data_IF_634639538384
#
_entry.id   IF_634639538384
#
_cell.length_a   1.000
_cell.length_b   1.000
_cell.length_c   1.000
_cell.angle_alpha   90.00
_cell.angle_beta   90.00
_cell.angle_gamma   90.00
#
_symmetry.space_group_name_H-M   'P 1'
#
loop_
_entity.id
_entity.type
_entity.pdbx_description
1 polymer ?
#
# COMPACT_ATOMS: atom_id res chain seq x y z
N UNK A 1 -5.78 15.43 26.94
CA UNK A 1 -5.54 14.66 27.33
C UNK A 1 -5.87 13.73 27.55
N UNK A 2 -7.30 13.79 27.89
CA UNK A 2 -8.42 12.14 28.05
C UNK A 2 -8.52 11.36 26.76
N UNK A 3 -8.41 11.95 25.41
CA UNK A 3 -8.47 11.55 24.25
C UNK A 3 -7.22 10.98 23.93
N UNK A 4 -6.04 11.49 24.13
CA UNK A 4 -4.91 10.73 23.70
C UNK A 4 -4.36 9.56 24.71
N UNK A 5 -4.99 9.09 25.89
CA UNK A 5 -5.32 8.17 26.48
C UNK A 5 -6.09 7.00 26.13
N UNK A 6 -7.12 7.57 25.61
CA UNK A 6 -8.33 7.06 24.82
C UNK A 6 -7.53 6.13 23.15
N UNK A 7 -6.84 6.95 22.67
CA UNK A 7 -5.89 6.39 21.41
C UNK A 7 -4.68 5.66 21.51
N UNK A 8 -4.19 5.86 22.69
CA UNK A 8 -3.03 4.99 23.38
C UNK A 8 -3.86 4.14 24.11
N UNK A 9 -4.38 3.60 24.29
CA UNK A 9 -5.25 2.48 24.40
C UNK A 9 -5.79 1.52 23.64
N UNK A 10 -6.50 2.01 22.66
CA UNK A 10 -7.35 1.89 21.10
C UNK A 10 -5.99 0.97 20.54
N UNK A 11 -4.90 1.78 20.37
CA UNK A 11 -3.52 1.10 19.47
C UNK A 11 -2.66 0.27 20.60
N UNK A 12 -2.49 0.31 21.68
CA UNK A 12 -2.45 -1.44 22.31
C UNK A 12 -3.35 -2.49 22.03
N UNK A 13 -4.85 -2.35 22.51
CA UNK A 13 -5.51 -3.50 22.14
C UNK A 13 -5.97 -3.61 20.69
N UNK A 14 -6.44 -2.68 19.64
CA UNK A 14 -6.45 -2.86 18.25
C UNK A 14 -5.17 -2.98 17.41
N UNK A 15 -4.37 -2.80 17.31
CA UNK A 15 -3.23 -3.08 16.11
C UNK A 15 -2.12 -3.17 16.57
N UNK A 16 -1.40 -3.27 17.63
CA UNK A 16 -0.39 -4.11 18.58
C UNK A 16 -0.83 -5.52 19.00
N UNK A 17 -2.44 -5.32 19.28
CA UNK A 17 -2.80 -7.38 19.50
C UNK A 17 -2.58 -7.73 18.27
N UNK A 18 -2.94 -7.59 17.35
CA UNK A 18 -3.21 -7.96 15.79
C UNK A 18 -1.89 -7.64 15.10
N UNK A 19 -0.63 -7.37 15.79
CA UNK A 19 0.39 -6.80 14.63
C UNK A 19 0.80 -8.20 13.38
N UNK A 20 0.22 -9.43 13.88
CA UNK A 20 0.30 -10.42 12.49
C UNK A 20 -0.35 -9.49 11.28
N UNK A 21 -1.24 -8.90 11.30
CA UNK A 21 -1.96 -8.39 10.24
C UNK A 21 -1.47 -7.66 9.53
N UNK A 22 -0.17 -7.06 10.16
CA UNK A 22 1.02 -6.25 9.37
C UNK A 22 2.00 -7.18 8.33
N UNK A 23 1.96 -8.40 8.47
CA UNK A 23 2.35 -9.13 7.63
C UNK A 23 1.92 -9.51 6.47
N UNK A 24 0.51 -8.98 6.45
CA UNK A 24 -0.08 -8.93 5.10
C UNK A 24 0.38 -7.87 3.92
N UNK A 25 0.59 -6.83 4.40
CA UNK A 25 1.38 -5.97 3.45
C UNK A 25 3.04 -6.35 2.90
N UNK A 26 3.79 -6.76 4.24
CA UNK A 26 4.59 -7.19 4.15
C UNK A 26 5.24 -8.46 2.73
N UNK A 27 4.26 -9.14 3.25
CA UNK A 27 3.83 -10.51 2.08
C UNK A 27 3.72 -9.67 0.61
N UNK A 28 2.64 -9.36 0.94
CA UNK A 28 2.14 -8.08 -0.82
C UNK A 28 3.35 -7.86 -1.34
N UNK A 29 4.29 -6.54 -0.62
CA UNK A 29 5.35 -6.39 -0.89
C UNK A 29 6.42 -7.11 -1.76
N UNK A 30 7.10 -8.09 -0.93
CA UNK A 30 8.04 -9.02 -1.45
C UNK A 30 7.30 -9.80 -2.71
N UNK A 31 6.23 -10.18 -2.74
CA UNK A 31 5.60 -10.86 -3.67
C UNK A 31 5.76 -9.94 -5.08
N UNK A 32 5.32 -8.84 -4.67
CA UNK A 32 5.07 -7.90 -6.14
C UNK A 32 7.05 -7.16 -6.65
N UNK A 33 7.61 -7.09 -5.73
CA UNK A 33 8.73 -6.76 -5.52
C UNK A 33 10.03 -7.41 -6.52
N UNK A 34 9.23 -8.75 -6.13
CA UNK A 34 10.05 -10.15 -6.24
C UNK A 34 9.71 -10.39 -7.76
N UNK A 35 7.99 -9.69 -8.24
CA UNK A 35 7.98 -10.30 -9.60
C UNK A 35 8.59 -9.27 -11.07
N UNK A 36 8.61 -7.75 -10.22
CA UNK A 36 8.93 -6.71 -10.71
C UNK A 36 10.53 -7.13 -11.03
N UNK A 37 11.55 -7.75 -10.27
CA UNK A 37 12.90 -8.15 -10.39
C UNK A 37 13.06 -8.97 -11.63
N UNK A 38 11.97 -10.11 -11.03
CA UNK A 38 11.93 -11.19 -12.73
C UNK A 38 11.82 -10.40 -14.06
N UNK A 39 10.88 -9.53 -14.08
CA UNK A 39 10.69 -9.05 -15.51
C UNK A 39 11.63 -8.02 -15.49
N UNK A 40 12.38 -7.87 -14.92
CA UNK A 40 13.86 -6.83 -15.35
C UNK A 40 14.66 -7.48 -15.89
N UNK A 41 14.92 -8.80 -14.94
CA UNK A 41 15.84 -9.94 -15.75
C UNK A 41 15.95 -10.23 -16.89
N UNK A 42 14.48 -11.01 -17.26
CA UNK A 42 14.11 -11.28 -18.41
C UNK A 42 14.04 -10.44 -19.72
N UNK A 43 14.06 -9.08 -19.53
CA UNK A 43 14.16 -8.00 -20.45
C UNK A 43 15.61 -7.98 -20.66
N UNK A 44 16.33 -7.98 -19.24
CA UNK A 44 17.90 -7.89 -19.68
C UNK A 44 18.23 -8.93 -20.49
N UNK A 45 18.09 -10.40 -20.32
CA UNK A 45 18.32 -11.87 -20.93
C UNK A 45 18.03 -11.36 -22.38
N UNK A 46 17.11 -10.81 -22.70
CA UNK A 46 16.52 -9.96 -24.05
C UNK A 46 17.19 -9.40 -24.55
N UNK A 47 18.15 -8.56 -24.48
CA UNK A 47 19.02 -7.39 -24.09
C UNK A 47 18.24 -6.16 -24.40
N UNK A 48 16.71 -6.11 -24.34
CA UNK A 48 15.57 -4.98 -24.14
C UNK A 48 15.83 -3.86 -23.50
N UNK A 49 16.43 -3.95 -22.05
CA UNK A 49 16.54 -3.03 -20.78
C UNK A 49 17.96 -3.74 -19.99
N UNK A 50 19.08 -2.46 -20.23
CA UNK A 50 19.72 -2.89 -18.76
C UNK A 50 19.69 -2.19 -17.77
N UNK A 51 18.84 -2.09 -16.73
CA UNK A 51 18.62 -1.20 -15.44
C UNK A 51 18.43 -2.05 -14.56
N UNK A 52 19.17 -2.04 -13.39
CA UNK A 52 18.27 -2.58 -12.10
C UNK A 52 17.68 -2.02 -11.70
N UNK A 53 16.65 -1.26 -12.13
CA UNK A 53 15.65 -0.24 -11.63
C UNK A 53 15.90 0.26 -10.33
N UNK A 54 15.33 1.67 -9.80
CA UNK A 54 14.95 2.55 -8.77
C UNK A 54 14.07 1.90 -7.26
N UNK A 55 13.92 2.31 -6.22
CA UNK A 55 13.48 2.22 -5.17
C UNK A 55 11.98 2.55 -5.55
N UNK A 56 11.90 3.99 -6.70
CA UNK A 56 10.34 4.29 -7.46
C UNK A 56 10.05 3.52 -8.52
N UNK A 57 10.60 2.72 -8.72
CA UNK A 57 10.10 1.99 -10.14
C UNK A 57 9.58 0.28 -9.19
N UNK A 58 9.76 0.29 -8.11
CA UNK A 58 9.40 -0.86 -7.49
C UNK A 58 7.94 -0.26 -6.57
N UNK A 59 8.26 0.69 -5.84
CA UNK A 59 7.23 1.35 -5.48
C UNK A 59 5.89 1.90 -6.31
N UNK A 60 5.93 2.03 -7.45
CA UNK A 60 5.23 2.38 -8.18
C UNK A 60 4.32 0.95 -8.89
N UNK A 61 5.21 0.11 -9.39
CA UNK A 61 5.14 -1.41 -9.77
C UNK A 61 4.10 -2.28 -8.58
N UNK A 62 4.93 -1.94 -7.46
CA UNK A 62 3.58 -2.70 -6.24
C UNK A 62 2.48 -1.65 -5.85
N UNK A 63 2.30 -0.58 -6.08
CA UNK A 63 1.30 -0.14 -5.91
C UNK A 63 0.50 0.23 -7.04
N UNK A 64 0.99 -0.09 -7.85
CA UNK A 64 -0.22 0.09 -9.40
C UNK A 64 -1.46 -1.27 -9.45
N UNK A 65 -2.76 -0.86 -9.61
CA UNK A 65 -3.68 -1.35 -9.74
C UNK A 65 -3.94 -2.36 -10.97
N UNK A 66 -4.62 -2.99 -11.20
CA UNK A 66 -5.50 -3.34 -12.67
C UNK A 66 -5.07 -2.91 -13.62
N UNK A 67 -4.71 -2.97 -14.58
CA UNK A 67 -4.56 -2.60 -16.34
C UNK A 67 -5.89 -2.79 -16.55
N UNK A 68 -6.10 -1.15 -17.12
CA UNK A 68 -7.54 -0.92 -17.47
C UNK A 68 -7.97 -2.34 -18.30
N UNK A 69 -9.37 -2.62 -18.30
CA UNK A 69 -9.78 -3.69 -18.92
C UNK A 69 -10.64 -3.66 -20.37
N UNK A 70 -10.24 -3.27 -20.93
CA UNK A 70 -10.50 -3.05 -22.87
C UNK A 70 -11.24 -4.10 -22.73
N UNK A 71 -13.23 -3.92 -23.00
CA UNK A 71 -14.30 -4.97 -23.34
C UNK A 71 -14.00 -5.63 -24.52
N UNK A 72 -12.46 -6.54 -24.95
CA UNK A 72 -12.25 -7.37 -25.95
C UNK A 72 -12.48 -8.76 -25.73
N UNK A 73 -13.72 -9.45 -26.57
CA UNK A 73 -13.93 -10.91 -26.32
C UNK A 73 -12.70 -11.84 -26.22
N UNK A 74 -11.55 -11.29 -26.31
CA UNK A 74 -10.38 -12.19 -26.68
C UNK A 74 -9.66 -11.96 -24.91
N UNK A 75 -10.07 -10.65 -24.26
CA UNK A 75 -9.53 -10.48 -22.93
C UNK A 75 -10.24 -10.92 -22.00
N UNK A 76 -9.28 -12.20 -20.80
CA UNK A 76 -10.20 -12.21 -20.07
C UNK A 76 -9.87 -11.72 -19.15
N UNK A 77 -10.44 -11.25 -17.72
CA UNK A 77 -10.67 -10.10 -16.70
C UNK A 77 -9.64 -11.39 -15.95
N UNK A 78 -8.67 -11.01 -15.48
CA UNK A 78 -7.85 -11.50 -14.66
C UNK A 78 -8.09 -10.62 -13.07
N UNK A 79 -8.43 -11.27 -11.67
CA UNK A 79 -8.92 -10.17 -10.65
C UNK A 79 -6.88 -10.42 -10.14
N UNK A 80 -7.02 -8.80 -9.56
CA UNK A 80 -5.77 -8.54 -8.75
C UNK A 80 -5.76 -9.40 -8.03
N UNK A 81 -5.13 -10.58 -7.79
CA UNK A 81 -5.37 -11.11 -6.43
C UNK A 81 -4.87 -10.84 -4.78
N UNK A 82 -3.43 -10.65 -5.60
CA UNK A 82 -2.74 -9.64 -4.68
C UNK A 82 -2.99 -8.12 -3.83
N UNK A 83 -3.57 -7.24 -5.19
CA UNK A 83 -4.25 -5.98 -4.10
C UNK A 83 -5.51 -6.44 -3.51
N UNK A 84 -6.44 -6.98 -4.41
CA UNK A 84 -7.90 -7.70 -3.52
C UNK A 84 -7.02 -8.18 -1.85
N UNK A 85 -6.43 -8.86 -1.90
CA UNK A 85 -5.53 -9.55 -0.83
C UNK A 85 -5.14 -8.59 0.29
N UNK A 86 -4.52 -7.63 -0.03
CA UNK A 86 -3.78 -6.14 0.54
C UNK A 86 -5.31 -5.22 0.82
N UNK A 87 -5.55 -4.84 0.43
CA UNK A 87 -7.63 -4.08 0.66
C UNK A 87 -8.04 -4.88 1.55
N UNK A 88 -8.33 -6.43 1.45
CA UNK A 88 -9.09 -7.14 2.55
C UNK A 88 -8.32 -6.96 3.76
N UNK A 89 -7.02 -7.37 3.87
CA UNK A 89 -6.43 -7.54 5.06
C UNK A 89 -6.50 -6.02 6.19
N UNK A 90 -6.40 -4.74 5.47
CA UNK A 90 -6.66 -3.85 6.02
C UNK A 90 -8.28 -3.36 6.32
N UNK A 91 -9.46 -3.91 5.68
CA UNK A 91 -10.41 -4.06 5.79
C UNK A 91 -10.88 -4.84 6.67
N UNK A 92 -10.50 -5.78 7.57
CA UNK A 92 -10.26 -6.72 8.09
C UNK A 92 -9.70 -6.49 10.01
N UNK A 93 -8.09 -5.44 9.13
CA UNK A 93 -7.82 -4.98 10.81
C UNK A 93 -8.93 -4.06 11.02
N UNK A 94 -9.94 -2.74 10.12
CA UNK A 94 -10.34 -1.90 10.93
C UNK A 94 -11.79 -2.26 11.25
N UNK A 95 -12.18 -3.41 10.37
CA UNK A 95 -13.79 -3.62 10.90
C UNK A 95 -13.84 -4.75 12.22
N UNK A 96 -12.29 -5.50 12.58
CA UNK A 96 -12.67 -6.25 13.58
C UNK A 96 -12.18 -5.80 14.89
N UNK A 97 -11.56 -4.53 14.69
CA UNK A 97 -11.21 -3.11 15.71
C UNK A 97 -12.64 -3.26 16.57
N UNK A 98 -13.54 -2.29 15.29
CA UNK A 98 -15.09 -1.49 15.53
C UNK A 98 -15.73 -2.54 16.20
N UNK A 99 -15.97 -4.41 15.96
CA UNK A 99 -16.15 -4.80 16.49
C UNK A 99 -16.10 -5.25 17.60
N UNK A 100 -14.83 -5.18 18.37
CA UNK A 100 -14.85 -5.73 19.28
C UNK A 100 -15.26 -4.44 20.30
N UNK A 101 -14.89 -3.67 19.62
CA UNK A 101 -15.16 -2.00 20.61
C UNK A 101 -16.39 -1.90 21.10
N UNK A 102 -17.51 -2.48 20.31
CA UNK A 102 -18.96 -2.25 20.00
C UNK A 102 -19.52 -3.57 20.64
N UNK A 103 -18.91 -4.73 20.97
CA UNK A 103 -19.06 -5.38 22.06
C UNK A 103 -18.97 -5.84 23.34
N UNK A 104 -17.60 -5.49 23.57
CA UNK A 104 -16.73 -5.94 25.09
C UNK A 104 -16.54 -4.24 25.62
N UNK A 105 -16.62 -3.42 24.74
CA UNK A 105 -16.33 -1.98 25.82
C UNK A 105 -16.60 -0.63 25.44
N UNK A 106 -17.61 -0.56 24.36
CA UNK A 106 -18.23 0.88 23.94
C UNK A 106 -19.34 1.77 24.53
N UNK A 107 -20.07 0.52 25.26
CA UNK A 107 -20.93 1.71 26.65
C UNK A 107 -19.94 2.00 27.78
N UNK A 108 -18.90 1.61 28.51
CA UNK A 108 -18.51 1.94 29.24
C UNK A 108 -17.01 2.72 28.84
N UNK A 109 -16.74 2.79 27.20
CA UNK A 109 -15.75 3.72 26.96
C UNK A 109 -16.48 5.37 26.45
N UNK A 110 -17.48 5.13 26.14
CA UNK A 110 -18.78 6.50 26.14
C UNK A 110 -19.02 6.92 27.02
N UNK A 111 -18.96 6.32 28.53
CA UNK A 111 -18.90 6.84 29.66
C UNK A 111 -18.07 7.49 30.18
N UNK A 112 -16.99 6.81 30.35
CA UNK A 112 -15.42 7.28 30.62
C UNK A 112 -15.14 8.55 29.54
N UNK A 113 -15.76 8.47 28.38
CA UNK A 113 -15.05 9.45 27.49
C UNK A 113 -15.54 10.83 28.28
N UNK A 114 -17.05 11.08 28.52
CA UNK A 114 -17.66 12.19 29.40
C UNK A 114 -18.28 13.01 27.78
N UNK A 115 -18.25 12.83 26.93
CA UNK A 115 -18.53 13.34 25.89
C UNK A 115 -18.32 12.72 24.71
N UNK A 116 -19.58 12.75 23.90
CA UNK A 116 -19.69 11.75 22.36
C UNK A 116 -18.76 12.46 21.72
N UNK A 117 -18.84 13.28 21.45
CA UNK A 117 -17.49 14.61 20.48
C UNK A 117 -15.98 13.66 20.54
N UNK A 118 -16.06 13.54 21.65
CA UNK A 118 -13.67 12.76 22.09
C UNK A 118 -13.85 11.63 21.60
N UNK A 119 -15.26 10.95 22.22
CA UNK A 119 -15.03 9.48 21.80
C UNK A 119 -15.24 8.96 20.56
N UNK A 120 -15.74 9.80 19.46
CA UNK A 120 -15.96 9.72 17.66
C UNK A 120 -14.33 10.32 17.51
N UNK A 121 -14.19 11.01 17.77
CA UNK A 121 -12.64 11.98 17.30
C UNK A 121 -11.59 10.99 17.93
N UNK A 122 -11.44 10.13 18.98
CA UNK A 122 -10.69 8.72 19.00
C UNK A 122 -10.83 7.67 18.20
N UNK A 123 -11.92 7.13 17.73
CA UNK A 123 -11.79 6.71 16.45
C UNK A 123 -12.00 6.83 15.35
N UNK A 124 -11.86 8.02 14.95
CA UNK A 124 -11.62 8.57 13.80
C UNK A 124 -9.79 8.14 13.49
N UNK A 125 -9.08 9.32 14.40
CA UNK A 125 -8.01 9.30 14.76
C UNK A 125 -7.37 7.93 14.45
N UNK A 126 -7.93 6.92 15.49
CA UNK A 126 -7.47 5.39 15.81
C UNK A 126 -7.42 4.93 14.28
N UNK A 127 -8.49 4.85 13.22
CA UNK A 127 -8.81 4.84 11.75
C UNK A 127 -7.41 4.90 10.78
N UNK A 128 -7.18 6.55 11.35
CA UNK A 128 -6.36 7.14 9.92
C UNK A 128 -4.72 6.73 10.40
N UNK A 129 -5.04 6.64 11.47
CA UNK A 129 -3.20 6.23 12.24
C UNK A 129 -3.04 4.58 11.62
N UNK A 130 -4.22 3.79 11.44
CA UNK A 130 -4.14 2.10 11.84
C UNK A 130 -3.81 2.07 9.73
N UNK A 131 -4.33 3.40 9.39
CA UNK A 131 -4.27 2.98 7.64
C UNK A 131 -2.64 3.19 7.11
N UNK A 132 -2.80 4.58 7.63
CA UNK A 132 -1.22 5.18 7.82
C UNK A 132 -0.09 4.57 8.04
N UNK A 133 -0.44 3.94 9.37
CA UNK A 133 0.95 2.44 9.28
C UNK A 133 0.64 1.71 8.92
N UNK A 134 -0.21 1.18 7.90
CA UNK A 134 -0.40 0.10 7.24
C UNK A 134 0.12 0.06 5.98
N UNK A 135 0.10 0.98 4.85
CA UNK A 135 0.83 1.28 4.08
C UNK A 135 2.32 1.90 4.44
N UNK A 136 2.86 2.31 5.66
CA UNK A 136 3.73 2.71 5.72
C UNK A 136 4.59 1.60 5.63
N UNK A 137 4.36 0.17 6.54
CA UNK A 137 4.61 -0.55 6.64
C UNK A 137 4.97 -1.37 5.15
N UNK A 138 3.82 -1.55 4.21
CA UNK A 138 4.17 -1.86 3.17
C UNK A 138 5.22 -1.11 1.92
N UNK A 139 4.77 0.13 2.33
CA UNK A 139 6.21 0.76 1.56
C UNK A 139 7.53 0.95 2.00
N UNK A 140 7.50 0.75 3.14
CA UNK A 140 9.45 -0.08 3.78
C UNK A 140 9.35 -1.29 3.48
N UNK A 141 8.42 -2.22 3.52
CA UNK A 141 8.88 -3.75 2.89
C UNK A 141 9.09 -3.71 1.61
N UNK A 142 8.74 -2.86 0.49
CA UNK A 142 8.54 -2.46 -0.75
C UNK A 142 10.41 -2.37 -1.02
N UNK A 143 10.62 -1.24 0.01
CA UNK A 143 12.20 -0.37 -0.09
C UNK A 143 12.81 -1.07 0.33
N UNK A 144 12.83 -2.36 1.28
CA UNK A 144 13.33 -2.98 1.52
C UNK A 144 14.21 -3.98 0.56
N UNK A 145 13.03 -4.50 0.01
CA UNK A 145 12.88 -5.89 -1.17
C UNK A 145 13.79 -5.00 -2.05
N UNK A 146 13.50 -3.60 -2.18
CA UNK A 146 14.52 -2.67 -3.75
C UNK A 146 15.53 -3.17 -3.24
N UNK A 147 16.28 -2.90 -2.24
CA UNK A 147 17.57 -2.76 -1.81
C UNK A 147 18.22 -4.21 -2.09
N UNK A 148 17.18 -5.13 -1.42
CA UNK A 148 17.84 -6.65 -1.42
C UNK A 148 18.16 -7.30 -3.11
N UNK A 149 17.48 -6.78 -3.59
CA UNK A 149 17.51 -6.68 -5.16
C UNK A 149 18.51 -6.10 -6.16
N UNK A 150 19.23 -5.23 -5.01
CA UNK A 150 20.15 -4.22 -6.02
C UNK A 150 19.54 -3.05 -6.44
N UNK A 151 18.43 -2.50 -6.57
CA UNK A 151 17.94 -1.59 -7.07
C UNK A 151 18.68 -0.10 -6.01
N UNK A 152 18.97 0.62 -7.27
CA UNK A 152 19.44 2.05 -6.80
C UNK A 152 17.79 2.64 -5.94
N UNK A 153 18.54 3.10 -4.67
CA UNK A 153 17.65 3.95 -3.67
C UNK A 153 17.08 5.35 -3.88
N UNK A 154 17.21 5.89 -5.33
CA UNK A 154 16.75 7.00 -5.75
C UNK A 154 15.07 6.99 -5.85
N UNK A 155 14.54 8.40 -5.65
CA UNK A 155 13.47 8.29 -6.26
C UNK A 155 12.92 8.77 -7.27
N UNK A 156 14.02 8.25 -8.18
CA UNK A 156 13.66 8.21 -9.31
C UNK A 156 13.15 7.72 -10.50
N UNK A 157 11.94 7.94 -10.82
CA UNK A 157 11.25 6.86 -12.14
C UNK A 157 12.51 6.62 -13.07
N UNK A 158 12.65 5.49 -13.33
CA UNK A 158 13.40 4.95 -14.70
C UNK A 158 12.70 5.14 -15.68
N UNK A 159 12.70 6.22 -17.07
CA UNK A 159 11.77 6.78 -18.03
C UNK A 159 11.79 5.44 -19.16
N UNK A 160 12.95 4.41 -19.24
CA UNK A 160 12.93 3.60 -20.11
C UNK A 160 12.35 2.14 -19.74
N UNK A 161 12.04 1.60 -18.23
CA UNK A 161 11.30 0.60 -17.84
C UNK A 161 9.70 1.09 -17.53
N UNK A 162 9.76 2.76 -17.22
CA UNK A 162 8.37 3.08 -17.12
C UNK A 162 7.63 3.03 -19.07
N UNK A 163 7.93 3.38 -20.14
CA UNK A 163 7.83 3.20 -21.10
C UNK A 163 7.37 1.39 -21.59
N UNK A 164 8.27 0.56 -20.56
CA UNK A 164 7.82 -0.89 -21.19
C UNK A 164 7.13 -1.32 -20.34
N UNK A 165 6.83 -0.86 -18.77
CA UNK A 165 5.96 -1.08 -18.29
C UNK A 165 4.55 -0.55 -18.37
N UNK A 166 4.43 0.63 -18.66
CA UNK A 166 3.17 1.51 -18.62
C UNK A 166 3.11 2.38 -20.25
N UNK A 167 3.34 1.53 -21.64
CA UNK A 167 2.88 2.53 -22.23
C UNK A 167 1.79 3.44 -22.36
N UNK A 168 0.59 3.26 -22.15
CA UNK A 168 -0.41 4.62 -22.20
C UNK A 168 -0.05 5.24 -21.17
N UNK A 169 0.67 5.15 -19.94
CA UNK A 169 1.02 6.39 -18.70
C UNK A 169 2.18 7.05 -19.01
N UNK A 170 3.13 6.90 -20.21
CA UNK A 170 3.98 7.52 -20.78
C UNK A 170 3.78 8.65 -21.40
N UNK A 171 2.59 8.25 -22.46
CA UNK A 171 1.83 9.11 -23.39
C UNK A 171 1.07 10.17 -22.29
N UNK A 172 0.77 10.14 -21.42
CA UNK A 172 0.15 10.92 -20.57
C UNK A 172 1.14 11.75 -19.56
N UNK A 173 2.34 11.80 -19.04
CA UNK A 173 3.60 11.89 -18.48
C UNK A 173 4.12 12.74 -19.29
N UNK A 174 4.20 12.55 -20.62
CA UNK A 174 5.23 13.25 -21.63
C UNK A 174 4.02 14.66 -21.93
N UNK A 175 2.82 14.30 -21.83
CA UNK A 175 2.36 15.58 -22.20
C UNK A 175 2.29 16.45 -21.02
N UNK A 176 2.72 15.88 -19.74
CA UNK A 176 2.85 17.33 -18.78
C UNK A 176 4.02 17.62 -18.61
N UNK A 177 4.82 17.07 -19.27
CA UNK A 177 6.20 17.61 -19.14
C UNK A 177 6.55 18.45 -20.25
N UNK A 178 5.72 18.05 -21.23
CA UNK A 178 5.68 19.40 -22.28
C UNK A 178 5.13 20.88 -21.63
N UNK A 179 3.78 20.08 -20.41
CA UNK A 179 3.63 21.75 -19.89
C UNK A 179 4.37 22.62 -18.94
N UNK A 180 5.39 21.89 -18.00
CA UNK A 180 6.19 22.16 -17.52
C UNK A 180 7.23 22.89 -17.44
N UNK A 181 7.90 22.66 -19.21
CA UNK A 181 9.17 23.45 -19.79
C UNK A 181 8.24 24.43 -20.67
N UNK A 182 6.91 24.88 -20.88
CA UNK A 182 6.70 25.94 -21.45
C UNK A 182 6.37 26.91 -20.52
#
# INVERSE_FOLDING_TARGET
MKTLRLLARDMRGGMLRRWYLLVIPVIFAAARAGELHHLINQMAELNILYTEGTAADYVMYVMQGTPVFNFDPKEYFSIPIYWFAFQMGLAYLLAYYSYDDFTENGRVLLIASGSRKSWWMGKFIYCVLSVAVYFAVGYLAVCVAAGFYGADMSFHVTKSLAAELYPSAVVSLGSFDVLLLS
#
